data_IF_460114287813
#
_entry.id   IF_460114287813
#
_cell.length_a   1.000
_cell.length_b   1.000
_cell.length_c   1.000
_cell.angle_alpha   90.00
_cell.angle_beta   90.00
_cell.angle_gamma   90.00
#
_symmetry.space_group_name_H-M   'P 1'
#
loop_
_entity.id
_entity.type
_entity.pdbx_description
1 polymer ?
#
# COMPACT_ATOMS: atom_id res chain seq x y z
N UNK A 1 -14.66 4.63 -10.69
CA UNK A 1 -13.97 4.44 -9.53
C UNK A 1 -12.52 4.34 -9.88
N UNK A 2 -12.19 5.08 -9.10
CA UNK A 2 -10.18 5.37 -9.32
C UNK A 2 -9.51 4.03 -8.62
N UNK A 3 -8.71 3.36 -9.04
CA UNK A 3 -7.78 2.51 -8.91
C UNK A 3 -7.29 2.74 -7.78
N UNK A 4 -7.37 1.48 -6.81
CA UNK A 4 -7.16 1.81 -5.47
C UNK A 4 -7.32 2.58 -4.62
N UNK A 5 -8.96 3.27 -5.12
CA UNK A 5 -9.44 4.50 -4.19
C UNK A 5 -8.33 5.38 -4.24
N UNK A 6 -7.26 5.70 -5.22
CA UNK A 6 -6.19 7.08 -5.04
C UNK A 6 -6.52 7.85 -5.86
N UNK A 7 -6.71 9.00 -5.21
CA UNK A 7 -6.70 10.10 -5.63
C UNK A 7 -4.64 11.13 -5.67
N UNK A 8 -4.27 11.03 -6.77
CA UNK A 8 -3.30 11.65 -6.23
C UNK A 8 -2.98 13.18 -6.12
N UNK A 9 -2.09 13.89 -5.14
CA UNK A 9 -2.25 14.59 -4.57
C UNK A 9 -0.06 15.24 -5.09
N UNK A 10 -0.19 16.97 -5.14
CA UNK A 10 1.16 17.72 -5.11
C UNK A 10 2.03 16.86 -4.02
N UNK A 11 3.64 17.06 -3.90
CA UNK A 11 3.91 17.10 -2.56
C UNK A 11 4.62 16.05 -2.21
N UNK A 12 4.30 14.84 -3.08
CA UNK A 12 4.98 13.55 -2.89
C UNK A 12 5.22 13.16 -4.14
N UNK A 13 6.17 11.84 -4.17
CA UNK A 13 6.00 11.04 -5.73
C UNK A 13 5.38 10.37 -5.63
N UNK A 14 4.64 10.41 -7.02
CA UNK A 14 4.07 9.73 -7.54
C UNK A 14 3.50 8.28 -7.51
N UNK A 15 5.46 7.84 -7.64
CA UNK A 15 5.77 6.21 -7.23
C UNK A 15 5.37 5.82 -5.70
N UNK A 16 5.52 6.81 -4.64
CA UNK A 16 5.77 6.07 -3.81
C UNK A 16 3.78 6.27 -3.11
N UNK A 17 2.97 7.28 -4.30
CA UNK A 17 1.93 7.04 -3.24
C UNK A 17 0.75 6.33 -4.03
N UNK A 18 1.33 5.61 -5.21
CA UNK A 18 0.63 4.41 -5.63
C UNK A 18 1.60 2.71 -5.33
N UNK A 19 2.53 2.91 -5.28
CA UNK A 19 3.29 1.75 -4.43
C UNK A 19 2.52 1.79 -2.48
N UNK A 20 2.20 3.29 -1.97
CA UNK A 20 1.15 2.60 -0.65
C UNK A 20 -0.43 2.56 -0.80
N UNK A 21 -0.41 3.18 -1.78
CA UNK A 21 -1.84 2.67 -1.99
C UNK A 21 -2.34 1.22 -2.70
N UNK A 22 -1.29 0.77 -3.50
CA UNK A 22 -1.59 -0.93 -3.36
C UNK A 22 -1.02 -1.51 -2.87
N UNK A 23 0.01 -1.59 -1.52
CA UNK A 23 0.22 -2.40 -0.54
C UNK A 23 -0.71 -2.73 0.64
N UNK A 24 -1.91 -0.92 0.85
CA UNK A 24 -2.98 -1.22 1.08
C UNK A 24 -4.23 -1.65 0.63
N UNK A 25 -4.16 -1.71 -0.70
CA UNK A 25 -5.07 -2.48 -1.02
C UNK A 25 -5.04 -4.43 -0.78
N UNK A 26 -3.44 -4.80 -1.04
CA UNK A 26 -3.45 -6.08 -0.74
C UNK A 26 -3.64 -6.23 0.63
N UNK A 27 -3.30 -5.41 1.81
CA UNK A 27 -3.36 -5.62 2.74
C UNK A 27 -5.06 -5.79 3.21
N UNK A 28 -5.69 -4.68 2.75
CA UNK A 28 -7.28 -4.78 3.56
C UNK A 28 -7.77 -5.90 2.59
N UNK A 29 -7.55 -7.03 1.69
CA UNK A 29 -8.12 -7.65 0.86
C UNK A 29 -9.33 -7.20 -0.21
N UNK A 30 -8.86 -6.08 -0.72
CA UNK A 30 -9.35 -5.58 -1.75
C UNK A 30 -8.57 -6.04 -3.60
N UNK A 31 -7.42 -6.35 -3.38
CA UNK A 31 -7.10 -7.48 -4.11
C UNK A 31 -5.88 -8.30 -3.67
N UNK A 32 -6.91 -10.11 -3.92
CA UNK A 32 -6.66 -10.99 -3.09
C UNK A 32 -5.54 -11.64 -3.70
N UNK A 33 -4.90 -12.81 -2.97
CA UNK A 33 -4.11 -13.60 -3.68
C UNK A 33 -4.44 -14.33 -4.51
N UNK A 34 -3.92 -14.44 -5.68
CA UNK A 34 -4.50 -15.12 -7.25
C UNK A 34 -5.20 -14.30 -8.03
N UNK A 35 -5.81 -12.99 -7.39
CA UNK A 35 -6.65 -11.70 -8.51
C UNK A 35 -5.60 -11.32 -9.57
N UNK A 36 -5.99 -11.19 -10.75
CA UNK A 36 -5.33 -10.75 -11.75
C UNK A 36 -4.88 -9.12 -11.24
N UNK A 37 -3.50 -8.39 -11.31
CA UNK A 37 -3.38 -6.86 -11.12
C UNK A 37 -3.22 -6.41 -12.46
N UNK A 38 -3.54 -5.07 -12.33
CA UNK A 38 -3.75 -3.69 -13.46
C UNK A 38 -2.18 -4.44 -14.40
N UNK A 39 -2.10 -4.86 -15.74
CA UNK A 39 -0.91 -3.68 -16.25
C UNK A 39 -0.45 -3.11 -16.41
N UNK A 40 0.91 -2.69 -16.79
CA UNK A 40 1.44 -1.38 -16.62
C UNK A 40 0.36 -0.25 -17.70
N UNK A 41 0.21 -0.86 -18.84
CA UNK A 41 -0.81 0.37 -19.59
C UNK A 41 -2.08 0.52 -18.67
N UNK A 42 -2.98 -0.49 -18.17
CA UNK A 42 -3.76 0.30 -17.43
C UNK A 42 -3.80 0.53 -16.58
N UNK A 43 -2.60 0.84 -15.42
CA UNK A 43 -1.63 1.45 -14.88
C UNK A 43 -1.72 2.97 -15.35
N UNK A 44 -1.15 3.31 -15.99
CA UNK A 44 -0.65 4.10 -16.91
C UNK A 44 -1.89 5.27 -17.00
N UNK A 45 -2.99 4.33 -17.75
CA UNK A 45 -3.77 4.77 -18.66
C UNK A 45 -4.98 5.37 -17.21
N UNK A 46 -5.46 4.85 -16.21
CA UNK A 46 -6.33 4.74 -15.14
C UNK A 46 -5.91 6.34 -14.52
N UNK A 47 -4.35 6.14 -13.98
CA UNK A 47 -3.78 6.76 -13.05
C UNK A 47 -3.06 8.18 -13.68
N UNK A 48 -3.41 8.35 -14.82
CA UNK A 48 -3.33 9.48 -15.60
C UNK A 48 -1.90 9.98 -15.49
N UNK A 49 -0.68 8.49 -15.12
CA UNK A 49 1.02 8.52 -15.05
C UNK A 49 1.44 7.73 -16.25
N UNK A 50 2.54 8.60 -16.40
CA UNK A 50 3.55 8.20 -17.30
C UNK A 50 3.86 6.52 -17.59
N UNK A 51 4.00 5.86 -18.50
CA UNK A 51 4.10 4.59 -18.87
C UNK A 51 5.99 4.02 -17.93
N UNK A 52 6.95 5.07 -18.35
CA UNK A 52 7.90 4.59 -17.23
C UNK A 52 7.61 4.68 -16.10
N UNK A 53 7.29 5.52 -15.19
CA UNK A 53 6.60 5.26 -13.84
C UNK A 53 5.52 3.79 -13.23
N UNK A 54 4.55 4.02 -14.20
CA UNK A 54 3.78 2.78 -14.06
C UNK A 54 4.91 1.61 -14.18
N UNK A 55 5.69 1.38 -15.64
CA UNK A 55 6.89 0.84 -15.20
C UNK A 55 7.49 0.34 -13.94
N UNK A 56 8.06 1.29 -13.16
CA UNK A 56 9.03 1.53 -12.44
C UNK A 56 8.02 0.57 -10.89
N UNK A 57 6.65 1.29 -10.92
CA UNK A 57 6.00 0.58 -9.80
C UNK A 57 5.71 -0.78 -10.03
N UNK A 58 5.43 -1.55 -11.26
CA UNK A 58 5.03 -2.74 -11.04
C UNK A 58 6.49 -3.83 -11.07
N UNK A 59 7.61 -3.09 -11.47
CA UNK A 59 8.73 -3.82 -11.18
C UNK A 59 9.18 -3.64 -9.53
N UNK A 60 9.24 -3.13 -9.10
CA UNK A 60 9.20 -2.57 -7.60
C UNK A 60 8.35 -3.50 -6.77
N UNK A 61 7.08 -3.62 -7.39
CA UNK A 61 5.83 -4.23 -6.63
C UNK A 61 6.50 -6.40 -7.42
N UNK A 62 6.73 -6.51 -7.78
CA UNK A 62 7.20 -7.98 -8.47
C UNK A 62 8.64 -8.09 -7.57
N UNK A 63 9.52 -7.35 -7.53
CA UNK A 63 10.71 -7.32 -6.74
C UNK A 63 10.46 -7.15 -5.06
N UNK A 64 9.47 -7.15 -4.73
CA UNK A 64 9.27 -6.75 -3.47
C UNK A 64 7.93 -7.85 -2.84
N UNK A 65 8.11 -8.51 -4.10
CA UNK A 65 6.77 -10.04 -3.72
C UNK A 65 5.47 -9.70 -3.61
N UNK A 66 5.11 -8.70 -3.87
CA UNK A 66 3.73 -8.53 -3.64
C UNK A 66 2.91 -9.48 -5.11
N UNK A 67 3.50 -9.13 -6.23
CA UNK A 67 2.92 -9.44 -7.49
C UNK A 67 4.05 -10.53 -8.38
N UNK A 68 3.07 -11.36 -8.91
CA UNK A 68 4.13 -12.56 -9.68
C UNK A 68 3.66 -12.44 -11.33
N UNK A 69 4.67 -12.06 -11.78
CA UNK A 69 4.12 -13.04 -13.53
C UNK A 69 3.90 -14.30 -13.79
N UNK A 70 3.22 -14.57 -14.26
CA UNK A 70 2.35 -15.68 -14.20
C UNK A 70 2.27 -15.51 -16.21
N UNK A 71 3.55 -16.63 -16.87
CA UNK A 71 3.40 -16.57 -18.22
C UNK A 71 2.14 -17.49 -18.54
N UNK A 72 1.79 -16.53 -19.91
CA UNK A 72 0.30 -16.74 -20.36
C UNK A 72 -0.73 -16.12 -19.98
N UNK A 73 -0.85 -15.44 -18.34
CA UNK A 73 -1.66 -15.55 -18.07
C UNK A 73 -1.29 -13.86 -17.48
N UNK A 74 -0.27 -13.51 -16.73
CA UNK A 74 0.11 -12.29 -16.95
C UNK A 74 0.20 -11.86 -15.53
N UNK A 75 -0.45 -10.98 -14.67
CA UNK A 75 0.38 -10.31 -13.17
C UNK A 75 -0.65 -10.63 -12.39
N UNK A 76 -0.48 -11.70 -11.38
CA UNK A 76 -1.09 -11.77 -10.71
C UNK A 76 -0.96 -11.63 -9.10
N UNK A 77 -1.69 -11.41 -8.06
CA UNK A 77 -1.24 -10.67 -6.80
C UNK A 77 -0.62 -11.85 -6.04
N UNK A 78 0.10 -12.11 -5.71
CA UNK A 78 0.89 -13.02 -4.66
C UNK A 78 0.48 -12.91 -3.01
N UNK A 79 0.64 -13.83 -2.19
CA UNK A 79 0.73 -13.61 -0.58
C UNK A 79 1.44 -12.48 -0.30
N UNK A 80 1.21 -11.70 0.32
CA UNK A 80 1.66 -10.77 1.51
C UNK A 80 3.06 -11.01 1.38
N UNK A 81 4.37 -10.80 1.27
CA UNK A 81 5.30 -11.30 1.43
C UNK A 81 5.73 -11.20 3.24
N UNK A 82 6.75 -11.77 3.53
CA UNK A 82 6.78 -11.93 4.87
C UNK A 82 7.79 -11.04 5.30
N UNK A 83 7.67 -10.72 6.80
CA UNK A 83 8.78 -9.46 7.12
C UNK A 83 10.34 -10.42 6.92
N UNK A 84 11.43 -9.27 6.59
CA UNK A 84 12.54 -9.55 7.02
C UNK A 84 13.11 -8.91 8.06
N UNK A 85 14.20 -9.98 8.16
CA UNK A 85 14.85 -9.89 9.37
C UNK A 85 15.05 -7.72 9.99
N UNK A 86 14.66 -7.55 11.06
CA UNK A 86 14.66 -6.32 11.08
C UNK A 86 13.62 -5.72 11.00
N UNK A 87 12.89 -5.41 10.00
CA UNK A 87 11.78 -5.03 9.84
C UNK A 87 10.34 -4.67 11.44
N UNK A 88 10.22 -5.35 11.93
CA UNK A 88 9.31 -5.35 12.70
C UNK A 88 9.67 -3.77 13.76
N UNK A 89 11.16 -4.29 14.42
CA UNK A 89 12.08 -3.75 15.22
C UNK A 89 11.58 -2.08 14.50
N UNK A 90 12.40 -2.02 13.20
CA UNK A 90 12.45 -0.74 12.82
C UNK A 90 11.19 0.07 12.34
N UNK A 91 10.10 -0.40 12.74
CA UNK A 91 8.74 -0.14 11.99
C UNK A 91 8.58 0.55 13.88
N UNK A 92 8.59 -0.51 14.62
CA UNK A 92 8.09 0.45 15.94
C UNK A 92 9.28 0.76 16.93
N UNK A 93 10.67 0.98 16.14
CA UNK A 93 11.50 2.02 16.99
C UNK A 93 11.67 3.31 16.11
N UNK A 94 11.76 2.96 15.01
CA UNK A 94 11.86 4.16 14.26
C UNK A 94 11.19 5.37 13.51
N UNK A 95 9.84 4.23 13.23
CA UNK A 95 8.73 4.90 12.39
C UNK A 95 7.68 5.67 13.80
N UNK A 96 7.91 5.11 14.89
CA UNK A 96 6.82 5.49 15.74
C UNK A 96 7.61 6.61 16.73
N UNK A 97 9.01 6.43 16.41
CA UNK A 97 9.92 7.65 17.26
C UNK A 97 9.67 8.70 16.47
N UNK A 98 9.70 8.62 15.07
CA UNK A 98 9.16 9.92 13.85
C UNK A 98 7.79 10.51 14.31
N UNK A 99 6.69 9.41 14.53
CA UNK A 99 5.36 9.85 14.46
C UNK A 99 5.26 10.37 16.22
N UNK A 100 5.40 10.20 17.08
CA UNK A 100 5.77 10.84 18.21
C UNK A 100 6.46 11.94 18.27
N UNK A 101 7.65 12.21 17.47
CA UNK A 101 8.25 13.71 17.89
C UNK A 101 7.60 14.30 16.81
N UNK A 102 6.79 14.03 15.67
CA UNK A 102 5.96 14.85 14.85
C UNK A 102 4.43 15.29 15.63
N UNK A 103 4.12 14.67 16.35
CA UNK A 103 2.62 14.52 16.87
C UNK A 103 2.92 15.79 17.87
N UNK A 104 4.25 15.71 18.34
CA UNK A 104 4.87 16.27 19.64
C UNK A 104 4.94 17.67 19.06
N UNK A 105 5.65 17.94 18.21
CA UNK A 105 5.66 19.38 17.24
C UNK A 105 4.40 20.08 17.05
N UNK A 106 3.12 18.87 16.94
CA UNK A 106 1.79 19.86 16.06
C UNK A 106 0.80 19.99 17.56
N UNK A 107 1.68 19.46 18.73
CA UNK A 107 0.61 19.78 19.59
C UNK A 107 -0.33 18.58 20.03
N UNK A 108 -0.48 17.44 19.01
CA UNK A 108 -1.12 16.51 19.39
C UNK A 108 -0.91 15.76 21.42
N UNK A 109 -1.99 15.15 21.53
CA UNK A 109 -1.99 13.88 22.85
C UNK A 109 -1.46 13.06 22.37
N UNK A 110 -1.10 12.15 23.34
CA UNK A 110 -1.08 10.60 23.13
C UNK A 110 -2.32 9.75 22.71
N UNK A 111 -3.01 10.35 23.55
CA UNK A 111 -5.25 9.77 23.22
C UNK A 111 -5.89 9.58 21.58
N UNK A 112 -5.03 10.99 21.15
CA UNK A 112 -5.42 12.01 19.54
C UNK A 112 -4.88 10.07 19.01
N UNK A 113 -3.59 9.91 19.36
CA UNK A 113 -2.93 8.63 18.14
C UNK A 113 -3.40 7.57 18.72
N UNK A 114 -3.43 7.13 19.99
CA UNK A 114 -4.80 6.33 19.71
C UNK A 114 -5.21 5.89 19.35
N UNK A 115 -6.37 6.75 19.59
CA UNK A 115 -7.35 7.15 18.66
C UNK A 115 -7.16 7.02 17.08
N UNK A 116 -6.57 7.59 16.76
CA UNK A 116 -6.33 7.56 15.15
C UNK A 116 -5.40 6.36 14.32
N UNK A 117 -4.63 5.65 15.40
CA UNK A 117 -4.23 4.08 14.94
C UNK A 117 -5.27 3.17 14.95
N UNK A 118 -6.02 3.18 16.10
CA UNK A 118 -7.39 2.00 16.33
C UNK A 118 -8.11 2.44 15.28
N UNK A 119 -8.44 3.39 14.69
CA UNK A 119 -9.40 3.76 13.63
C UNK A 119 -8.80 3.71 12.05
N UNK A 120 -7.83 3.66 12.02
CA UNK A 120 -7.07 3.26 10.92
C UNK A 120 -6.73 1.49 10.93
N UNK A 121 -6.22 0.88 12.27
CA UNK A 121 -6.38 -0.50 12.18
C UNK A 121 -7.72 -0.76 11.81
N UNK A 122 -8.82 -1.06 11.98
CA UNK A 122 -10.06 -1.12 12.42
C UNK A 122 -11.05 -1.14 10.79
N UNK A 123 -10.39 0.45 9.77
CA UNK A 123 -10.88 0.47 8.79
C UNK A 123 -9.97 -0.92 7.80
N UNK A 124 -8.65 -1.28 7.91
CA UNK A 124 -8.35 -2.16 7.00
C UNK A 124 -8.83 -3.83 7.04
N UNK A 125 -9.28 -3.76 8.68
CA UNK A 125 -9.70 -5.12 8.99
C UNK A 125 -11.17 -5.25 8.90
N UNK A 126 -12.29 -4.35 8.84
CA UNK A 126 -13.15 -3.81 8.32
C UNK A 126 -13.14 -5.01 6.51
N UNK A 127 -12.65 -3.97 6.09
CA UNK A 127 -12.71 -4.24 4.30
C UNK A 127 -12.06 -5.58 4.06
N UNK A 128 -11.39 -6.45 5.00
CA UNK A 128 -10.62 -7.82 5.15
C UNK A 128 -12.26 -8.74 5.37
N UNK A 129 -13.10 -8.03 6.03
CA UNK A 129 -13.97 -8.97 6.38
C UNK A 129 -15.09 -8.83 5.99
N UNK A 130 -15.20 -7.49 5.34
CA UNK A 130 -16.58 -7.25 4.84
C UNK A 130 -15.84 -8.18 3.11
N UNK A 131 -14.67 -8.92 2.30
CA UNK A 131 -14.89 -8.96 1.48
C UNK A 131 -15.01 -11.06 2.20
N UNK A 132 -15.35 -11.17 2.36
CA UNK A 132 -15.40 -12.59 2.63
C UNK A 132 -16.74 -13.14 3.22
N UNK A 133 -17.72 -11.98 2.74
CA UNK A 133 -19.27 -12.33 2.95
C UNK A 133 -19.59 -12.05 1.47
#
# INVERSE_FOLDING_TARGET
MTLFGLTLHPGESIFNQVVFAARKAFLSGEYQPGQPFPSVRTLATQLKIHPNTAHKIVQYLIQEGWIEVHPGIGTIVAEPPKARAGERQKLLHQEVERLVVEARRVGLRLQDLIHALSSEWSKLERLRTGSDE
#
